data_IF_829476637248
#
_entry.id   IF_829476637248
#
_cell.length_a   1.000
_cell.length_b   1.000
_cell.length_c   1.000
_cell.angle_alpha   90.00
_cell.angle_beta   90.00
_cell.angle_gamma   90.00
#
_symmetry.space_group_name_H-M   'P 1'
#
loop_
_entity.id
_entity.type
_entity.pdbx_description
1 polymer ?
#
# COMPACT_ATOMS: atom_id res chain seq x y z
N UNK A 1 10.93 2.49 -9.07
CA UNK A 1 9.69 2.47 -8.86
C UNK A 1 9.28 2.54 -10.12
N UNK A 2 10.01 2.51 -11.51
CA UNK A 2 9.69 1.98 -12.75
C UNK A 2 9.59 0.25 -12.50
N UNK A 3 9.69 -0.39 -12.20
CA UNK A 3 9.54 -1.31 -12.47
C UNK A 3 8.39 -1.85 -11.58
N UNK A 4 8.18 -1.39 -11.10
CA UNK A 4 7.18 -1.56 -10.02
C UNK A 4 6.07 -1.35 -10.63
N UNK A 5 5.84 0.09 -11.66
CA UNK A 5 4.84 0.22 -12.33
C UNK A 5 4.70 -0.54 -13.49
N UNK A 6 5.59 -1.47 -14.12
CA UNK A 6 5.70 -1.79 -15.13
C UNK A 6 5.23 -3.12 -14.76
N UNK A 7 5.15 -3.73 -14.01
CA UNK A 7 4.66 -5.14 -13.14
C UNK A 7 3.46 -4.77 -12.44
N UNK A 8 2.31 -3.35 -12.68
CA UNK A 8 1.40 -2.98 -12.62
C UNK A 8 1.05 -3.24 -10.61
N UNK A 9 2.26 -2.98 -10.00
CA UNK A 9 1.98 -2.70 -8.66
C UNK A 9 2.01 -1.50 -7.82
N UNK A 10 2.32 -0.79 -9.31
CA UNK A 10 2.43 1.01 -9.05
C UNK A 10 1.57 1.35 -10.10
N UNK A 11 0.79 2.67 -9.99
CA UNK A 11 0.06 3.58 -11.04
C UNK A 11 0.91 4.86 -11.03
N UNK A 12 0.71 5.62 -12.52
CA UNK A 12 1.14 7.11 -12.15
C UNK A 12 0.16 7.64 -11.50
N UNK A 13 0.23 8.68 -10.29
CA UNK A 13 -0.03 9.47 -9.52
C UNK A 13 0.24 11.14 -9.72
N UNK A 14 -0.86 11.70 -10.04
CA UNK A 14 -0.29 13.82 -10.06
C UNK A 14 -1.21 13.75 -8.57
N UNK A 15 0.10 14.33 -7.68
CA UNK A 15 -0.31 14.46 -6.48
C UNK A 15 -0.37 15.68 -6.39
N UNK A 16 -0.35 16.61 -4.98
CA UNK A 16 -0.06 18.14 -5.39
C UNK A 16 0.08 18.15 -3.34
N UNK A 17 0.80 19.22 -3.16
CA UNK A 17 1.27 19.31 -1.50
C UNK A 17 0.02 19.21 -0.28
N UNK A 18 -0.97 19.62 -0.64
CA UNK A 18 -2.01 19.25 0.42
C UNK A 18 -2.03 18.28 0.62
N UNK A 19 -2.41 17.43 -0.40
CA UNK A 19 -2.69 15.54 -0.50
C UNK A 19 -1.45 15.27 0.65
N UNK A 20 -0.49 15.52 0.20
CA UNK A 20 1.57 14.93 1.19
C UNK A 20 1.05 15.50 2.46
N UNK A 21 0.56 16.56 2.65
CA UNK A 21 0.51 17.27 4.31
C UNK A 21 -0.57 16.35 4.74
N UNK A 22 -1.78 16.49 4.03
CA UNK A 22 -2.66 15.32 4.79
C UNK A 22 -1.97 14.06 5.08
N UNK A 23 -1.88 13.35 4.08
CA UNK A 23 -1.29 12.44 4.45
C UNK A 23 -0.23 11.81 6.17
N UNK A 24 0.34 13.11 5.89
CA UNK A 24 1.72 12.94 7.27
C UNK A 24 0.82 13.55 8.46
N UNK A 25 -0.19 14.48 8.32
CA UNK A 25 -0.66 14.88 9.25
C UNK A 25 -1.64 13.42 10.13
N UNK A 26 -1.99 13.16 9.08
CA UNK A 26 -2.64 11.54 9.71
C UNK A 26 -1.85 10.76 10.29
N UNK A 27 -0.40 10.53 9.93
CA UNK A 27 0.42 9.88 10.19
C UNK A 27 1.07 10.29 11.88
N UNK A 28 1.14 11.46 11.83
CA UNK A 28 1.96 12.09 13.32
C UNK A 28 0.57 11.46 14.17
N UNK A 29 -0.55 11.56 13.67
CA UNK A 29 -1.51 11.55 14.95
C UNK A 29 -1.81 10.55 15.65
N UNK A 30 -1.66 9.28 14.41
CA UNK A 30 -1.47 7.95 14.59
C UNK A 30 -0.13 7.30 15.39
N UNK A 31 0.79 8.14 15.39
CA UNK A 31 2.49 7.99 15.85
C UNK A 31 1.84 8.79 17.37
N UNK A 32 0.86 9.70 17.32
CA UNK A 32 1.10 10.07 19.04
C UNK A 32 -0.40 9.54 19.80
N UNK A 33 -1.22 9.02 18.84
CA UNK A 33 -1.83 7.85 19.41
C UNK A 33 -2.18 6.62 19.89
N UNK A 34 -0.64 6.58 18.85
CA UNK A 34 -0.08 5.08 19.63
C UNK A 34 0.45 4.73 20.38
N UNK A 35 0.71 5.90 21.53
CA UNK A 35 1.88 5.92 22.80
C UNK A 35 0.60 6.29 23.57
N UNK A 36 -0.61 6.50 23.79
CA UNK A 36 -1.68 6.86 24.58
C UNK A 36 -1.50 5.80 26.03
N UNK A 37 -1.57 6.58 26.99
CA UNK A 37 -1.59 5.94 28.20
C UNK A 37 -2.54 4.71 28.07
N UNK A 38 -1.87 3.14 28.86
CA UNK A 38 -3.16 2.68 29.20
C UNK A 38 -3.67 1.98 27.91
N UNK A 39 -3.02 2.03 26.78
CA UNK A 39 -3.35 1.43 25.48
C UNK A 39 -2.60 -0.11 25.29
N UNK A 40 -4.03 -0.46 24.85
CA UNK A 40 -3.11 -2.25 24.87
C UNK A 40 -1.68 -2.40 23.89
N UNK A 41 -0.91 -2.66 23.39
CA UNK A 41 -0.62 -3.07 22.47
C UNK A 41 -0.93 -3.59 21.54
N UNK A 42 -1.37 -4.28 20.72
CA UNK A 42 -2.06 -4.53 20.35
C UNK A 42 -2.89 -3.88 18.95
N UNK A 43 -3.48 -2.64 20.22
CA UNK A 43 -4.05 -1.72 19.11
C UNK A 43 -2.97 -0.52 19.08
N UNK A 44 -1.71 -0.34 19.74
CA UNK A 44 -0.52 0.51 19.70
C UNK A 44 -0.30 0.30 18.55
N UNK A 45 -0.07 -1.14 18.06
CA UNK A 45 0.69 -1.43 16.89
C UNK A 45 -0.01 -1.55 15.75
N UNK A 46 -1.27 -1.71 15.90
CA UNK A 46 -2.54 -1.55 14.64
C UNK A 46 -2.07 -0.06 14.15
N UNK A 47 -2.10 1.25 15.37
CA UNK A 47 -2.07 2.21 15.15
C UNK A 47 -1.21 2.87 14.32
N UNK A 48 -0.21 2.80 15.06
CA UNK A 48 1.52 2.75 14.70
C UNK A 48 1.75 2.04 13.07
N UNK A 49 1.05 0.93 12.78
CA UNK A 49 1.00 0.49 11.67
C UNK A 49 0.23 1.24 10.59
N UNK A 50 -1.26 2.11 11.28
CA UNK A 50 -1.62 2.61 10.03
C UNK A 50 -0.59 3.96 9.72
N UNK A 51 0.04 4.80 11.03
CA UNK A 51 0.86 5.84 10.84
C UNK A 51 1.64 5.14 9.47
N UNK A 52 2.25 4.35 9.90
CA UNK A 52 3.69 3.89 8.72
C UNK A 52 2.99 3.48 7.43
N UNK A 53 1.85 2.87 7.27
CA UNK A 53 0.68 2.80 5.83
C UNK A 53 0.87 4.34 5.39
N UNK A 54 0.04 5.49 6.34
CA UNK A 54 0.21 6.76 5.59
C UNK A 54 1.59 7.48 5.13
N UNK A 55 2.45 6.91 5.80
CA UNK A 55 4.34 7.61 5.30
C UNK A 55 4.42 6.90 4.13
N UNK A 56 4.14 5.94 4.27
CA UNK A 56 4.51 5.24 2.43
C UNK A 56 3.69 5.58 1.69
N UNK A 57 2.71 5.66 1.48
CA UNK A 57 1.61 6.53 0.93
C UNK A 57 2.02 7.93 0.36
N UNK A 58 2.40 8.54 1.04
CA UNK A 58 2.83 9.98 1.27
C UNK A 58 4.33 10.13 0.29
N UNK A 59 5.17 8.93 0.72
CA UNK A 59 6.22 8.78 -0.17
C UNK A 59 6.10 8.38 -1.82
N UNK A 60 4.83 7.17 -1.77
CA UNK A 60 5.06 7.11 -3.27
C UNK A 60 3.85 8.50 -3.81
N UNK A 61 3.52 9.15 -3.33
CA UNK A 61 2.61 10.02 -4.15
C UNK A 61 3.82 11.49 -4.24
N UNK A 62 4.62 11.72 -3.46
CA UNK A 62 5.89 12.55 -3.64
C UNK A 62 6.51 12.05 -4.78
N UNK A 63 6.53 11.02 -5.22
CA UNK A 63 7.74 10.30 -6.25
C UNK A 63 6.65 10.15 -7.36
N UNK A 64 5.48 10.28 -7.51
CA UNK A 64 4.40 10.52 -8.96
C UNK A 64 3.84 9.21 -8.84
N UNK A 65 3.60 8.93 -8.28
CA UNK A 65 3.08 7.04 -7.94
C UNK A 65 2.01 6.92 -6.66
N UNK A 66 1.01 6.11 -7.14
CA UNK A 66 0.56 5.35 -5.99
C UNK A 66 0.52 3.73 -6.43
N UNK A 67 0.24 3.27 -4.88
CA UNK A 67 0.16 1.86 -5.12
C UNK A 67 -1.51 1.21 -5.52
N UNK A 68 -1.61 0.38 -6.63
CA UNK A 68 -2.43 0.13 -7.19
C UNK A 68 -3.28 -0.83 -6.13
N UNK A 69 -4.53 -1.00 -5.97
CA UNK A 69 -5.76 -1.57 -5.37
C UNK A 69 -5.57 -3.56 -5.43
N UNK A 70 -5.36 -3.47 -6.37
CA UNK A 70 -5.67 -5.01 -7.43
C UNK A 70 -4.28 -5.61 -7.93
N UNK A 71 -3.43 -5.79 -7.45
CA UNK A 71 -1.65 -5.54 -8.01
C UNK A 71 -1.88 -7.01 -8.48
N UNK A 72 -1.30 -7.49 -9.64
CA UNK A 72 -1.23 -8.03 -10.20
C UNK A 72 -1.16 -9.61 -9.00
N UNK A 73 -1.43 -11.02 -9.81
CA UNK A 73 -1.13 -11.79 -8.67
C UNK A 73 0.57 -12.51 -8.81
N UNK A 74 0.79 -12.58 -7.48
CA UNK A 74 2.41 -13.31 -8.28
C UNK A 74 2.11 -14.35 -9.31
N UNK A 75 2.75 -14.81 -10.21
CA UNK A 75 2.85 -16.03 -10.87
C UNK A 75 2.55 -17.47 -10.43
N UNK A 76 3.56 -17.45 -9.20
CA UNK A 76 3.53 -18.35 -8.01
C UNK A 76 2.21 -18.72 -7.10
N UNK A 77 0.64 -18.25 -7.16
CA UNK A 77 -0.19 -18.58 -6.89
C UNK A 77 -1.33 -18.67 -7.67
N UNK A 78 -1.28 -19.55 -8.23
CA UNK A 78 -2.73 -20.04 -8.82
C UNK A 78 -2.36 -21.30 -8.24
N UNK A 79 -3.49 -21.32 -7.57
CA UNK A 79 -4.19 -22.21 -6.46
C UNK A 79 -5.15 -22.63 -7.48
N UNK A 80 -4.69 -23.34 -8.44
CA UNK A 80 -5.64 -24.37 -9.10
C UNK A 80 -6.83 -24.73 -8.40
N UNK A 81 -8.26 -24.80 -8.19
CA UNK A 81 -9.19 -25.40 -8.69
C UNK A 81 -9.26 -26.17 -10.11
N UNK A 82 -9.24 -27.29 -10.27
CA UNK A 82 -9.66 -28.04 -11.66
C UNK A 82 -9.09 -28.02 -12.70
N UNK A 83 -8.24 -28.54 -13.03
CA UNK A 83 -7.77 -29.03 -14.44
C UNK A 83 -9.06 -28.88 -15.56
N UNK A 84 -9.00 -28.49 -16.73
CA UNK A 84 -9.69 -28.52 -17.85
C UNK A 84 -9.71 -27.18 -18.73
N UNK A 85 -8.76 -26.92 -18.94
CA UNK A 85 -8.46 -26.08 -20.59
C UNK A 85 -7.25 -25.99 -20.93
N UNK A 86 -6.78 -27.56 -22.41
CA UNK A 86 -5.69 -27.03 -22.89
C UNK A 86 -5.69 -25.67 -23.97
N UNK A 87 -4.77 -24.58 -23.31
CA UNK A 87 -4.58 -23.43 -24.14
C UNK A 87 -3.36 -24.13 -24.97
N UNK A 88 -3.58 -23.94 -26.47
CA UNK A 88 -3.04 -24.51 -27.38
C UNK A 88 -2.18 -23.47 -27.75
N UNK A 89 -0.42 -23.58 -28.84
CA UNK A 89 -0.12 -22.55 -28.95
C UNK A 89 -0.49 -21.63 -30.05
N UNK A 90 -0.03 -20.16 -30.17
CA UNK A 90 0.40 -19.90 -31.04
C UNK A 90 1.54 -18.45 -30.90
#
# INVERSE_FOLDING_TARGET
MEDWQKFGWLKAHKTNRNEIAELLAVADRDLGASKAPGLHNDWGFNIAYNAALQIATAALAASGYQAERKPPLPCDRLIEPSAGHRCGKH
#
